data_IF_500410565326
#
_entry.id   IF_500410565326
#
_cell.length_a   1.000
_cell.length_b   1.000
_cell.length_c   1.000
_cell.angle_alpha   90.00
_cell.angle_beta   90.00
_cell.angle_gamma   90.00
#
_symmetry.space_group_name_H-M   'P 1'
#
loop_
_entity.id
_entity.type
_entity.pdbx_description
1 polymer ?
#
# COMPACT_ATOMS: atom_id res chain seq x y z
N UNK A 1 -28.79 30.82 2.23
CA UNK A 1 -28.70 29.94 1.03
C UNK A 1 -27.34 29.37 1.45
N UNK A 2 -27.80 27.64 1.31
CA UNK A 2 -26.45 27.05 1.83
C UNK A 2 -25.73 26.82 0.47
N UNK A 3 -24.57 27.09 0.49
CA UNK A 3 -23.11 27.15 -0.20
C UNK A 3 -23.00 25.66 -1.05
N UNK A 4 -23.54 25.54 -2.10
CA UNK A 4 -23.28 24.12 -2.61
C UNK A 4 -21.90 23.47 -2.49
N UNK A 5 -20.78 24.09 -1.96
CA UNK A 5 -19.63 23.38 -1.75
C UNK A 5 -19.90 22.32 -0.47
N UNK A 6 -20.85 23.15 0.72
CA UNK A 6 -20.88 22.53 1.75
C UNK A 6 -21.72 20.76 1.69
N UNK A 7 -22.54 20.59 0.89
CA UNK A 7 -22.87 19.65 0.55
C UNK A 7 -22.20 18.45 -0.21
N UNK A 8 -21.39 19.12 -0.77
CA UNK A 8 -20.37 18.21 -2.01
C UNK A 8 -19.31 17.30 -0.99
N UNK A 9 -18.94 18.14 0.40
CA UNK A 9 -18.26 17.47 1.04
C UNK A 9 -19.31 16.50 2.86
N UNK A 10 -20.35 17.01 2.42
CA UNK A 10 -20.86 15.76 3.96
C UNK A 10 -21.93 14.88 3.20
N UNK A 11 -21.83 14.93 1.61
CA UNK A 11 -22.40 13.65 1.06
C UNK A 11 -20.78 12.36 0.44
N UNK A 12 -19.50 12.95 0.54
CA UNK A 12 -18.57 11.96 0.54
C UNK A 12 -18.15 11.33 2.05
N UNK A 13 -18.29 12.34 3.25
CA UNK A 13 -18.81 11.51 4.64
C UNK A 13 -19.47 10.46 4.90
N UNK A 14 -20.57 10.67 4.32
CA UNK A 14 -21.84 9.45 4.70
C UNK A 14 -21.67 8.14 4.60
N UNK A 15 -20.32 7.41 3.96
CA UNK A 15 -20.10 6.14 4.12
C UNK A 15 -18.30 5.68 4.98
N UNK A 16 -18.22 6.45 5.87
CA UNK A 16 -17.29 6.48 6.24
C UNK A 16 -17.59 6.60 8.17
N UNK A 17 -17.46 5.50 8.61
CA UNK A 17 -18.40 5.47 10.46
C UNK A 17 -16.59 6.46 10.83
N UNK A 18 -16.74 6.37 12.02
CA UNK A 18 -16.23 6.96 13.23
C UNK A 18 -14.72 5.88 13.11
N UNK A 19 -15.17 4.56 13.60
CA UNK A 19 -13.94 3.57 13.47
C UNK A 19 -13.25 3.71 12.12
N UNK A 20 -13.79 4.05 11.03
CA UNK A 20 -13.15 3.81 9.72
C UNK A 20 -12.01 5.55 9.93
N UNK A 21 -12.10 6.56 10.31
CA UNK A 21 -11.45 7.41 10.92
C UNK A 21 -10.69 7.20 11.05
N UNK A 22 -10.76 6.41 12.40
CA UNK A 22 -9.54 6.06 13.48
C UNK A 22 -8.70 5.24 13.08
N UNK A 23 -9.04 3.98 12.24
CA UNK A 23 -8.22 3.73 11.46
C UNK A 23 -7.10 4.07 10.50
N UNK A 24 -7.83 5.35 9.53
CA UNK A 24 -7.05 6.09 8.98
C UNK A 24 -6.27 6.75 9.64
N UNK A 25 -6.57 7.45 10.47
CA UNK A 25 -5.57 8.25 10.71
C UNK A 25 -4.33 7.44 11.89
N UNK A 26 -4.30 6.02 12.09
CA UNK A 26 -3.63 5.12 12.60
C UNK A 26 -2.78 4.47 11.72
N UNK A 27 -3.12 4.67 10.51
CA UNK A 27 -2.37 4.21 9.57
C UNK A 27 -1.16 4.58 8.60
N UNK A 28 -0.54 4.49 8.48
CA UNK A 28 1.13 4.93 7.97
C UNK A 28 1.53 4.40 6.63
N UNK A 29 2.36 4.79 5.95
CA UNK A 29 2.29 4.27 4.15
C UNK A 29 4.17 4.45 4.52
N UNK A 30 4.91 3.49 4.03
CA UNK A 30 6.03 2.87 3.74
C UNK A 30 6.67 2.90 2.27
N UNK A 31 6.90 3.73 1.78
CA UNK A 31 7.28 3.71 0.50
C UNK A 31 9.19 4.28 0.00
N UNK A 32 9.15 3.52 -1.24
CA UNK A 32 10.73 4.44 -1.49
C UNK A 32 10.72 5.53 -2.37
N UNK A 33 11.65 6.44 -2.52
CA UNK A 33 11.91 8.00 -2.65
C UNK A 33 11.90 7.70 -4.32
N UNK A 34 11.22 6.99 -5.20
CA UNK A 34 11.23 6.99 -6.08
C UNK A 34 10.75 8.16 -6.96
N UNK A 35 11.13 8.77 -7.98
CA UNK A 35 10.19 9.87 -8.64
C UNK A 35 8.33 10.04 -8.84
N UNK A 36 8.20 8.97 -8.71
CA UNK A 36 6.89 9.03 -8.76
C UNK A 36 6.10 8.86 -8.14
N UNK A 37 6.92 8.30 -6.58
CA UNK A 37 6.34 8.24 -5.28
C UNK A 37 6.77 10.03 -4.58
N UNK A 38 7.56 10.68 -4.89
CA UNK A 38 7.78 11.68 -4.44
C UNK A 38 7.29 13.27 -5.39
N UNK A 39 6.56 13.05 -6.56
CA UNK A 39 6.24 13.84 -7.51
C UNK A 39 4.70 14.24 -6.44
N UNK A 40 4.71 15.41 -6.78
CA UNK A 40 3.44 16.51 -6.15
C UNK A 40 2.55 16.18 -6.41
N UNK A 41 1.85 15.53 -7.46
CA UNK A 41 0.77 14.87 -7.39
C UNK A 41 0.22 13.54 -6.63
N UNK A 42 1.67 12.50 -6.66
CA UNK A 42 1.34 11.91 -5.88
C UNK A 42 1.63 11.90 -4.18
N UNK A 43 1.79 12.60 -3.74
CA UNK A 43 2.20 13.38 -2.32
C UNK A 43 0.64 13.75 -2.24
N UNK A 44 0.27 14.58 -3.10
CA UNK A 44 -1.23 14.93 -2.79
C UNK A 44 -2.20 14.17 -2.49
N UNK A 45 -1.54 13.04 -3.35
CA UNK A 45 -2.87 12.10 -3.43
C UNK A 45 -2.84 11.40 -2.27
N UNK A 46 -2.28 11.17 -1.51
CA UNK A 46 -1.57 10.54 -0.21
C UNK A 46 -2.31 11.01 1.05
N UNK A 47 -1.71 12.91 1.01
CA UNK A 47 -2.44 13.71 1.60
C UNK A 47 -4.01 13.41 2.07
N UNK A 48 -4.64 13.23 0.68
CA UNK A 48 -6.02 13.28 0.92
C UNK A 48 -6.18 12.13 1.13
N UNK A 49 -5.83 10.71 1.06
CA UNK A 49 -6.43 9.61 1.94
C UNK A 49 -6.30 10.20 3.49
N UNK A 50 -5.97 10.78 4.01
CA UNK A 50 -5.30 10.84 5.36
C UNK A 50 -4.18 9.85 6.65
N UNK A 51 -3.49 9.40 5.12
CA UNK A 51 -2.39 8.35 5.90
C UNK A 51 -1.39 9.11 6.09
N UNK A 52 -0.69 8.86 7.18
CA UNK A 52 0.68 9.26 7.40
C UNK A 52 1.73 8.95 6.58
N UNK A 53 3.14 9.25 5.94
CA UNK A 53 4.36 9.06 5.51
C UNK A 53 5.10 8.35 6.58
N UNK A 54 5.85 7.77 5.99
CA UNK A 54 6.75 7.17 6.51
C UNK A 54 7.97 7.29 5.82
N UNK A 55 9.31 7.77 6.63
CA UNK A 55 10.37 8.34 6.24
C UNK A 55 11.30 7.35 5.65
N UNK A 56 11.37 6.97 4.59
CA UNK A 56 12.13 5.99 3.93
C UNK A 56 13.98 6.15 3.43
N UNK A 57 14.95 6.10 3.91
CA UNK A 57 16.22 6.32 3.65
C UNK A 57 16.47 5.74 2.23
N UNK A 58 17.48 6.67 1.50
CA UNK A 58 17.64 6.77 -0.18
C UNK A 58 18.52 5.31 -0.06
N UNK A 59 18.21 4.27 -1.54
CA UNK A 59 19.02 3.31 -1.32
C UNK A 59 18.90 2.15 0.08
N UNK A 60 17.65 2.12 0.79
CA UNK A 60 17.65 0.87 1.98
C UNK A 60 16.82 -0.14 1.53
N UNK A 61 16.28 -1.50 0.85
CA UNK A 61 16.03 -1.64 -0.25
C UNK A 61 15.99 -3.02 1.37
N UNK A 62 16.47 -3.20 2.11
CA UNK A 62 16.89 -4.00 3.09
C UNK A 62 15.67 -3.45 4.88
N UNK A 63 15.14 -2.19 4.24
CA UNK A 63 13.97 -1.46 5.12
C UNK A 63 12.82 -1.43 4.74
N UNK A 64 12.71 -1.98 3.30
CA UNK A 64 11.62 -1.64 2.89
C UNK A 64 10.47 -3.49 2.60
N UNK A 65 10.06 -3.65 3.50
CA UNK A 65 9.24 -5.09 3.65
C UNK A 65 8.56 -5.74 2.41
N UNK A 66 8.62 -4.80 1.41
CA UNK A 66 8.16 -5.45 -0.25
C UNK A 66 9.53 -5.91 -0.48
N UNK A 67 10.29 -5.25 -0.44
CA UNK A 67 11.91 -5.69 -1.18
C UNK A 67 12.70 -6.77 -0.42
N UNK A 68 12.84 -6.29 1.24
CA UNK A 68 13.05 -7.70 1.69
C UNK A 68 12.45 -9.14 2.12
N UNK A 69 10.97 -9.17 2.26
CA UNK A 69 10.25 -9.94 2.25
C UNK A 69 9.41 -10.34 1.13
N UNK A 70 8.32 -9.61 0.71
CA UNK A 70 7.21 -10.21 -0.47
C UNK A 70 7.62 -10.19 -1.62
N UNK A 71 9.17 -9.47 -2.32
CA UNK A 71 9.60 -10.06 -3.31
C UNK A 71 10.43 -11.48 -3.54
N UNK A 72 10.59 -12.07 -2.54
CA UNK A 72 11.46 -13.11 -2.26
C UNK A 72 10.42 -14.64 -2.79
N UNK A 73 9.05 -14.15 -3.33
CA UNK A 73 8.38 -14.89 -4.32
C UNK A 73 9.08 -14.79 -5.62
N UNK A 74 9.48 -13.82 -6.32
CA UNK A 74 10.17 -13.85 -7.53
C UNK A 74 11.41 -15.07 -7.72
N UNK A 75 11.48 -15.93 -6.26
CA UNK A 75 12.57 -17.02 -6.66
C UNK A 75 11.38 -18.22 -6.96
N UNK A 76 10.45 -18.27 -6.87
CA UNK A 76 9.84 -19.57 -7.21
C UNK A 76 8.92 -18.94 -8.78
N UNK A 77 9.13 -17.90 -9.23
CA UNK A 77 8.44 -17.71 -10.21
C UNK A 77 10.10 -18.07 -11.13
N UNK A 78 10.78 -17.75 -10.77
CA UNK A 78 12.31 -18.20 -12.16
C UNK A 78 12.04 -19.29 -12.68
N UNK A 79 12.41 -18.84 -14.24
CA UNK A 79 12.29 -19.67 -15.47
C UNK A 79 11.03 -20.22 -15.35
N UNK A 80 10.02 -19.56 -14.93
CA UNK A 80 8.50 -20.17 -15.56
C UNK A 80 8.33 -18.89 -16.49
N UNK A 81 7.58 -19.72 -17.60
CA UNK A 81 7.09 -19.04 -18.86
C UNK A 81 5.60 -19.03 -18.72
N UNK A 82 4.80 -17.55 -19.30
CA UNK A 82 3.53 -17.62 -18.52
C UNK A 82 3.01 -17.47 -19.95
N UNK A 83 2.02 -18.35 -20.62
CA UNK A 83 1.63 -17.61 -22.17
C UNK A 83 0.95 -16.18 -22.15
N UNK A 84 0.41 -15.43 -21.26
CA UNK A 84 -0.44 -14.77 -20.88
C UNK A 84 -0.68 -14.04 -19.07
N UNK A 85 -0.96 -12.39 -19.29
CA UNK A 85 -0.67 -12.26 -17.84
C UNK A 85 -2.02 -12.94 -17.21
N UNK A 86 -3.25 -13.53 -16.94
CA UNK A 86 -4.01 -14.17 -16.37
C UNK A 86 -3.33 -15.18 -15.44
N UNK A 87 -2.73 -15.95 -16.07
CA UNK A 87 -1.54 -17.29 -16.08
C UNK A 87 -0.47 -16.48 -14.65
N UNK A 88 0.05 -15.06 -15.06
CA UNK A 88 1.05 -14.74 -14.03
C UNK A 88 0.02 -14.19 -13.31
N UNK A 89 -1.05 -13.79 -13.23
CA UNK A 89 -1.78 -13.16 -12.18
C UNK A 89 -2.13 -14.01 -10.90
N UNK A 90 -2.73 -14.95 -11.63
CA UNK A 90 -3.42 -16.18 -10.57
C UNK A 90 -1.98 -17.00 -10.08
N UNK A 91 -1.06 -17.31 -10.91
CA UNK A 91 0.38 -17.85 -9.98
C UNK A 91 0.72 -17.17 -9.13
N UNK A 92 0.74 -15.25 -9.06
CA UNK A 92 1.00 -14.33 -8.21
C UNK A 92 -0.23 -14.18 -6.69
N UNK A 93 -1.61 -14.67 -7.03
CA UNK A 93 -2.86 -14.46 -6.29
C UNK A 93 -2.61 -16.23 -5.35
N UNK A 94 -2.10 -17.17 -5.72
CA UNK A 94 -1.85 -18.29 -5.24
C UNK A 94 -0.93 -18.37 -3.72
N UNK A 95 -0.01 -17.70 -5.08
CA UNK A 95 1.24 -17.40 -3.73
C UNK A 95 0.97 -16.99 -2.19
N UNK A 96 0.42 -15.92 -2.78
CA UNK A 96 0.19 -14.69 -1.50
C UNK A 96 -1.30 -15.66 -0.66
N UNK A 97 -1.98 -16.29 -1.20
CA UNK A 97 -3.21 -16.80 -0.45
C UNK A 97 -2.59 -18.05 0.80
N UNK A 98 -1.20 -18.27 0.21
CA UNK A 98 -0.66 -19.57 1.20
C UNK A 98 0.08 -17.89 2.32
N UNK A 99 0.49 -17.03 2.23
CA UNK A 99 0.86 -16.37 3.33
C UNK A 99 -0.23 -16.24 4.07
N UNK A 100 0.41 -16.71 5.25
CA UNK A 100 -1.05 -16.24 6.23
C UNK A 100 -0.48 -14.85 6.90
N UNK A 101 -1.49 -14.29 7.39
CA UNK A 101 -1.25 -12.91 7.77
C UNK A 101 -0.25 -12.93 8.95
N UNK A 102 -0.20 -13.49 9.99
CA UNK A 102 0.92 -14.21 10.56
C UNK A 102 2.30 -13.79 10.28
N UNK A 103 2.85 -14.36 9.12
CA UNK A 103 3.63 -14.11 8.99
C UNK A 103 4.43 -12.81 8.27
N UNK A 104 3.23 -11.95 8.04
CA UNK A 104 4.00 -10.34 7.70
C UNK A 104 3.77 -9.63 8.81
N UNK A 105 2.77 -10.08 9.90
CA UNK A 105 3.35 -8.93 11.09
C UNK A 105 4.33 -9.25 12.18
N UNK A 106 4.96 -10.61 11.80
CA UNK A 106 6.21 -10.80 12.38
C UNK A 106 7.76 -10.11 11.58
N UNK A 107 7.80 -9.60 10.11
CA UNK A 107 8.48 -8.63 9.70
C UNK A 107 8.19 -6.95 10.03
N UNK A 108 7.08 -6.91 10.19
CA UNK A 108 6.90 -5.85 10.60
C UNK A 108 7.30 -4.77 11.66
N UNK A 109 7.26 -5.53 12.97
CA UNK A 109 8.30 -5.29 13.70
C UNK A 109 9.43 -5.83 13.97
N UNK A 110 10.16 -6.07 12.68
CA UNK A 110 11.87 -6.01 12.74
C UNK A 110 12.71 -4.73 11.99
N UNK A 111 11.47 -3.58 11.63
CA UNK A 111 11.63 -2.54 11.11
C UNK A 111 11.88 -1.75 12.45
#
# INVERSE_FOLDING_TARGET
>A
MANITRIYWLRHESSRTEATWEVIARSAVLQDNASVHTARVSRQALNDTGFSEIDHPPYSPDLAPSDYFLFQFKKELRGRRFVDDNQMKMAVESHFEGIFFGRFEGVIHQM
#
